data_IF_599067912797
#
_entry.id   IF_599067912797
#
_cell.length_a   1.000
_cell.length_b   1.000
_cell.length_c   1.000
_cell.angle_alpha   90.00
_cell.angle_beta   90.00
_cell.angle_gamma   90.00
#
_symmetry.space_group_name_H-M   'P 1'
#
loop_
_entity.id
_entity.type
_entity.pdbx_description
1 polymer ?
#
# COMPACT_ATOMS: atom_id res chain seq x y z
N UNK A 1 -13.16 12.95 0.66
CA UNK A 1 -12.70 12.48 2.32
C UNK A 1 -11.92 10.79 1.47
N UNK A 2 -10.87 11.21 2.24
CA UNK A 2 -9.39 10.47 2.15
C UNK A 2 -10.29 8.99 2.87
N UNK A 3 -10.42 7.85 2.15
CA UNK A 3 -10.87 6.58 2.93
C UNK A 3 -9.17 5.49 3.03
N UNK A 4 -8.11 6.24 3.25
CA UNK A 4 -6.65 5.58 3.99
C UNK A 4 -6.62 5.16 5.42
N UNK A 5 -8.02 5.63 6.44
CA UNK A 5 -8.29 4.27 7.59
C UNK A 5 -7.94 3.53 7.43
N UNK A 6 -8.40 2.30 6.39
CA UNK A 6 -8.57 1.01 6.47
C UNK A 6 -7.35 0.32 5.33
N UNK A 7 -6.19 0.20 5.20
CA UNK A 7 -5.78 -0.94 4.01
C UNK A 7 -6.36 -1.85 3.62
N UNK A 8 -6.44 -1.96 2.17
CA UNK A 8 -7.21 -2.99 1.59
C UNK A 8 -6.64 -3.48 0.36
N UNK A 9 -6.97 -5.02 0.29
CA UNK A 9 -6.08 -5.49 -0.55
C UNK A 9 -4.65 -5.35 -1.01
N UNK A 10 -3.92 -5.13 0.13
CA UNK A 10 -2.20 -5.15 0.19
C UNK A 10 -1.56 -6.01 0.98
N UNK A 11 -0.95 -6.60 0.69
CA UNK A 11 0.27 -7.31 1.39
C UNK A 11 1.74 -6.21 1.22
N UNK A 12 2.28 -6.16 2.57
CA UNK A 12 3.77 -5.32 2.76
C UNK A 12 4.29 -6.08 3.75
N UNK A 13 5.53 -6.47 3.04
CA UNK A 13 6.57 -7.53 3.82
C UNK A 13 7.60 -6.78 3.70
N UNK A 14 8.79 -6.50 4.98
CA UNK A 14 9.66 -6.13 5.49
C UNK A 14 11.05 -6.92 5.86
N UNK A 15 11.69 -6.57 5.98
CA UNK A 15 13.19 -6.93 6.66
C UNK A 15 13.43 -5.90 7.75
N UNK A 16 13.28 -6.09 8.68
CA UNK A 16 13.59 -5.67 10.28
C UNK A 16 14.93 -5.64 10.89
N UNK A 17 15.76 -5.26 11.17
CA UNK A 17 16.70 -5.39 12.16
C UNK A 17 16.45 -4.24 12.94
N UNK A 18 16.51 -4.94 14.47
CA UNK A 18 16.54 -4.38 15.81
C UNK A 18 18.23 -4.39 16.63
N UNK A 19 18.29 -2.81 16.62
CA UNK A 19 19.88 -3.00 17.68
C UNK A 19 19.39 -2.52 19.11
N UNK A 20 20.41 -3.04 19.77
CA UNK A 20 20.65 -2.32 20.86
C UNK A 20 22.08 -1.83 21.68
N UNK A 21 21.84 -2.15 22.63
CA UNK A 21 23.46 -0.83 23.32
C UNK A 21 23.99 -1.52 24.67
N UNK A 22 24.75 -1.82 24.65
CA UNK A 22 25.12 -2.67 26.00
C UNK A 22 25.67 -1.43 27.19
N UNK A 23 25.48 -1.62 28.51
CA UNK A 23 25.29 -1.18 29.75
C UNK A 23 26.68 0.07 29.50
N UNK A 24 27.71 -0.87 29.08
CA UNK A 24 28.97 0.28 29.32
C UNK A 24 30.02 0.59 27.67
N UNK A 25 29.28 0.35 26.68
CA UNK A 25 29.10 0.73 25.53
C UNK A 25 28.42 1.52 24.54
N UNK A 26 29.27 2.72 23.52
CA UNK A 26 28.78 2.90 22.26
C UNK A 26 28.36 2.66 21.23
N UNK A 27 28.53 1.52 21.04
CA UNK A 27 28.24 0.59 19.91
C UNK A 27 26.91 0.02 19.76
N UNK A 28 26.64 0.02 18.38
CA UNK A 28 25.14 -0.40 18.24
C UNK A 28 25.58 -2.25 18.06
N UNK A 29 24.54 -3.13 19.05
CA UNK A 29 24.68 -4.57 18.63
C UNK A 29 23.44 -4.58 17.87
N UNK A 30 23.55 -6.17 17.01
CA UNK A 30 22.09 -6.76 16.20
C UNK A 30 21.37 -7.48 17.60
N UNK A 31 20.39 -7.13 18.01
CA UNK A 31 19.78 -7.98 18.85
C UNK A 31 18.80 -9.25 18.21
N UNK A 32 18.47 -8.90 16.51
CA UNK A 32 17.39 -9.61 16.01
C UNK A 32 16.90 -9.10 14.79
N UNK A 33 16.93 -10.33 13.77
CA UNK A 33 16.90 -9.83 12.46
C UNK A 33 15.27 -10.50 12.06
N UNK A 34 14.32 -9.77 11.69
CA UNK A 34 13.04 -10.39 11.28
C UNK A 34 12.50 -10.31 9.96
N UNK A 35 11.98 -11.25 9.22
CA UNK A 35 11.37 -10.60 8.25
C UNK A 35 9.63 -10.65 8.79
N UNK A 36 9.26 -9.29 8.69
CA UNK A 36 7.47 -9.24 9.14
C UNK A 36 6.67 -8.76 8.06
N UNK A 37 5.38 -9.37 8.15
CA UNK A 37 3.91 -9.17 6.72
C UNK A 37 3.12 -8.53 7.66
N UNK A 38 2.67 -7.54 7.19
CA UNK A 38 0.96 -7.21 7.20
C UNK A 38 0.65 -7.17 6.02
N UNK A 39 -1.03 -7.58 6.13
CA UNK A 39 -1.51 -8.14 5.25
C UNK A 39 -2.98 -7.64 5.28
N UNK A 40 -3.86 -6.75 4.65
CA UNK A 40 -5.32 -6.69 4.48
C UNK A 40 -5.87 -7.11 3.59
N UNK A 41 -6.91 -8.17 3.67
CA UNK A 41 -7.87 -8.24 2.76
C UNK A 41 -8.74 -7.78 1.97
N UNK A 42 -9.58 -8.08 1.33
CA UNK A 42 -10.49 -6.99 0.37
C UNK A 42 -11.96 -6.17 1.63
N UNK A 43 -11.59 -6.78 2.86
CA UNK A 43 -13.03 -6.63 3.74
C UNK A 43 -11.90 -6.16 4.89
N UNK A 44 -10.63 -5.75 4.80
CA UNK A 44 -9.71 -4.62 5.43
C UNK A 44 -10.11 -5.96 6.69
N UNK A 45 -9.91 -6.94 6.79
CA UNK A 45 -9.01 -8.13 7.89
C UNK A 45 -7.70 -7.90 7.88
N UNK A 46 -6.88 -7.77 8.58
CA UNK A 46 -5.68 -7.80 8.76
C UNK A 46 -4.94 -8.99 9.67
N UNK A 47 -4.16 -9.75 8.37
CA UNK A 47 -2.97 -10.79 8.69
C UNK A 47 -1.89 -10.66 9.27
N UNK A 48 -1.17 -11.06 9.70
CA UNK A 48 0.21 -10.41 10.10
C UNK A 48 0.78 -11.98 10.40
N UNK A 49 2.38 -12.05 10.25
CA UNK A 49 3.38 -12.82 10.50
C UNK A 49 4.49 -12.41 10.99
N UNK A 50 5.72 -13.05 11.23
CA UNK A 50 6.82 -12.47 11.78
C UNK A 50 7.82 -14.36 11.74
N UNK A 51 8.84 -13.88 10.77
CA UNK A 51 9.60 -14.72 10.23
C UNK A 51 8.86 -15.94 9.13
N UNK A 52 7.56 -16.13 8.69
CA UNK A 52 6.73 -16.55 8.41
C UNK A 52 5.80 -17.73 8.95
N UNK A 53 5.26 -17.33 10.62
CA UNK A 53 4.73 -17.38 11.49
C UNK A 53 3.56 -16.53 11.60
N UNK A 54 2.56 -17.03 11.97
CA UNK A 54 1.46 -16.04 12.43
C UNK A 54 1.91 -15.38 13.38
N UNK A 55 1.28 -14.28 13.73
CA UNK A 55 1.37 -13.45 14.52
C UNK A 55 0.13 -12.32 15.21
N UNK A 56 0.02 -11.63 16.55
CA UNK A 56 -0.70 -10.35 16.50
C UNK A 56 -0.74 -9.26 15.46
N UNK A 57 -1.39 -8.46 14.91
CA UNK A 57 -1.02 -7.47 14.48
C UNK A 57 -0.43 -6.33 14.94
N UNK A 58 -0.85 -6.92 16.64
CA UNK A 58 0.22 -5.56 17.25
C UNK A 58 1.18 -5.94 17.93
N UNK A 59 1.78 -6.93 17.74
CA UNK A 59 2.96 -7.67 18.00
C UNK A 59 3.97 -7.19 16.73
N UNK A 60 3.50 -7.34 15.18
CA UNK A 60 4.48 -7.15 14.53
C UNK A 60 4.67 -5.63 14.07
N UNK A 61 3.48 -4.88 14.37
CA UNK A 61 3.77 -3.52 14.42
C UNK A 61 4.20 -2.28 15.70
N UNK A 62 4.49 -3.38 17.06
CA UNK A 62 5.20 -3.30 18.10
C UNK A 62 7.17 -3.97 17.38
N UNK A 63 7.38 -4.63 16.84
CA UNK A 63 8.21 -5.08 16.35
C UNK A 63 8.74 -3.99 15.22
N UNK A 64 8.03 -3.27 14.27
CA UNK A 64 7.97 -2.32 13.12
C UNK A 64 8.41 -0.89 13.78
N UNK A 65 7.47 -0.63 14.82
CA UNK A 65 7.74 0.72 15.46
C UNK A 65 9.11 0.93 16.34
N UNK A 66 9.43 -0.16 16.95
CA UNK A 66 11.21 -0.63 17.66
C UNK A 66 12.40 -0.32 17.13
N UNK A 67 12.03 -1.03 15.52
CA UNK A 67 13.02 -1.00 14.74
C UNK A 67 12.83 0.75 13.77
N UNK A 68 11.79 0.88 14.02
CA UNK A 68 11.64 2.50 13.90
C UNK A 68 12.67 3.28 14.08
N UNK A 69 12.40 3.41 15.68
CA UNK A 69 13.03 4.27 16.70
C UNK A 69 14.92 4.28 16.67
N UNK A 70 15.21 2.87 16.55
CA UNK A 70 16.61 3.13 16.97
C UNK A 70 17.43 1.47 15.98
N UNK A 71 16.36 0.60 15.15
CA UNK A 71 16.79 -0.25 14.50
C UNK A 71 16.68 -0.02 12.64
N UNK A 72 17.03 -0.36 12.14
CA UNK A 72 16.30 -0.73 10.46
C UNK A 72 15.50 -1.07 10.13
N UNK A 73 14.64 -0.79 9.20
CA UNK A 73 12.83 -0.83 8.16
C UNK A 73 13.44 -0.84 6.78
N UNK A 74 13.44 -1.60 5.94
CA UNK A 74 13.70 -1.98 4.64
C UNK A 74 12.13 -2.87 4.15
N UNK A 75 11.39 -2.26 3.45
CA UNK A 75 10.41 -2.49 2.72
C UNK A 75 11.03 -3.77 1.87
N UNK A 76 10.61 -4.55 1.72
CA UNK A 76 11.12 -6.05 0.98
C UNK A 76 10.17 -6.00 -0.04
N UNK A 77 8.80 -6.45 -0.12
CA UNK A 77 8.08 -6.54 -1.24
C UNK A 77 7.02 -5.69 -0.38
N UNK A 78 5.91 -5.05 -1.64
CA UNK A 78 4.39 -4.90 -1.46
C UNK A 78 3.67 -5.37 -2.48
N UNK A 79 2.11 -6.46 -2.56
CA UNK A 79 1.79 -6.34 -3.13
C UNK A 79 0.59 -6.11 -3.34
N UNK A 80 0.08 -5.50 -4.04
CA UNK A 80 -1.74 -4.95 -4.44
C UNK A 80 -2.43 -5.81 -5.32
N UNK A 81 -3.60 -5.98 -4.43
CA UNK A 81 -4.41 -6.77 -5.23
C UNK A 81 -5.42 -5.85 -6.56
N UNK A 82 -5.08 -5.72 -7.75
CA UNK A 82 -5.45 -4.69 -8.81
C UNK A 82 -7.10 -5.36 -8.98
N UNK A 83 -7.80 -4.32 -9.77
CA UNK A 83 -9.21 -4.69 -10.68
C UNK A 83 -9.00 -5.92 -11.41
N UNK A 84 -10.19 -7.15 -11.20
CA UNK A 84 -9.88 -7.73 -12.38
C UNK A 84 -10.17 -7.54 -13.72
N UNK A 85 -9.77 -7.62 -15.29
CA UNK A 85 -9.54 -7.19 -16.31
C UNK A 85 -11.25 -6.78 -17.10
N UNK A 86 -12.38 -7.92 -16.34
CA UNK A 86 -13.59 -6.94 -16.31
C UNK A 86 -13.88 -5.49 -16.11
N UNK A 87 -13.82 -5.66 -14.80
CA UNK A 87 -13.46 -4.42 -13.62
C UNK A 87 -12.60 -3.15 -14.02
N UNK A 88 -11.34 -3.31 -14.59
CA UNK A 88 -10.30 -2.34 -15.09
C UNK A 88 -11.45 -1.49 -16.79
N UNK A 89 -11.84 -2.87 -17.43
CA UNK A 89 -12.33 -2.16 -18.57
C UNK A 89 -13.25 -1.70 -18.58
N UNK A 90 -14.28 -1.49 -17.22
CA UNK A 90 -15.44 -0.79 -17.00
C UNK A 90 -15.02 0.55 -16.73
N UNK A 91 -13.83 0.64 -15.69
CA UNK A 91 -12.97 1.97 -15.72
C UNK A 91 -12.49 2.74 -16.77
N UNK A 92 -11.66 1.76 -17.64
CA UNK A 92 -11.69 2.35 -18.72
C UNK A 92 -12.65 2.91 -19.66
N UNK A 93 -13.84 2.41 -19.51
CA UNK A 93 -14.50 2.96 -20.95
C UNK A 93 -15.66 4.57 -20.11
N UNK A 94 -15.64 4.18 -18.05
CA UNK A 94 -16.33 5.62 -17.17
C UNK A 94 -15.05 6.64 -17.13
N UNK A 95 -13.90 6.64 -17.68
CA UNK A 95 -12.68 7.66 -17.99
C UNK A 95 -13.06 8.30 -19.39
N UNK A 96 -13.42 7.09 -20.56
CA UNK A 96 -13.86 7.44 -21.60
C UNK A 96 -14.80 8.27 -21.64
N UNK A 97 -15.80 7.92 -21.14
CA UNK A 97 -17.14 8.54 -21.48
C UNK A 97 -16.73 10.25 -20.73
N UNK A 98 -16.55 9.97 -19.37
CA UNK A 98 -15.90 11.47 -19.04
C UNK A 98 -15.04 12.22 -20.06
N UNK A 99 -14.76 11.79 -20.83
CA UNK A 99 -13.80 12.54 -21.42
C UNK A 99 -12.41 12.79 -22.01
N UNK A 100 -12.32 11.67 -20.92
CA UNK A 100 -10.65 11.44 -20.65
C UNK A 100 -9.86 10.62 -21.84
N UNK A 101 -8.96 11.20 -22.96
CA UNK A 101 -8.46 10.74 -23.70
C UNK A 101 -7.69 9.71 -23.05
N UNK A 102 -8.21 7.98 -24.33
CA UNK A 102 -7.63 6.91 -24.13
C UNK A 102 -5.85 6.73 -23.43
N UNK A 103 -5.19 7.59 -23.93
CA UNK A 103 -3.65 7.79 -23.62
C UNK A 103 -3.72 8.05 -22.28
N UNK A 104 -4.74 8.78 -21.75
CA UNK A 104 -4.61 9.52 -20.27
C UNK A 104 -5.08 8.92 -19.41
N UNK A 105 -5.72 7.90 -19.22
CA UNK A 105 -6.43 6.98 -18.47
C UNK A 105 -5.92 6.54 -17.08
N UNK A 106 -4.43 5.75 -17.22
CA UNK A 106 -3.52 5.20 -16.58
C UNK A 106 -2.46 6.34 -15.94
N UNK A 107 -2.22 7.90 -16.36
CA UNK A 107 -2.07 9.14 -16.30
C UNK A 107 -3.07 9.46 -15.02
N UNK A 108 -4.33 9.80 -15.03
CA UNK A 108 -5.64 10.31 -14.52
C UNK A 108 -5.35 9.06 -13.11
N UNK A 109 -4.95 7.92 -13.33
CA UNK A 109 -5.22 7.34 -12.41
C UNK A 109 -4.42 7.63 -11.18
N UNK A 110 -3.14 7.45 -11.86
CA UNK A 110 -1.89 8.02 -10.92
C UNK A 110 -1.69 9.07 -10.46
N UNK A 111 -2.31 10.19 -11.18
CA UNK A 111 -2.56 11.60 -10.68
C UNK A 111 -3.45 11.54 -9.62
N UNK A 112 -4.98 11.03 -9.55
CA UNK A 112 -6.02 10.21 -8.28
C UNK A 112 -5.12 9.20 -7.43
N UNK A 113 -4.15 8.42 -7.56
CA UNK A 113 -4.06 7.81 -6.22
C UNK A 113 -2.66 8.16 -5.24
N UNK A 114 -1.90 9.12 -6.52
CA UNK A 114 -0.37 9.29 -5.29
C UNK A 114 0.32 8.39 -5.79
N UNK A 115 0.42 7.83 -6.83
CA UNK A 115 1.15 6.37 -7.07
C UNK A 115 1.33 5.62 -8.75
N UNK A 116 2.81 5.44 -8.97
CA UNK A 116 2.63 5.23 -10.68
C UNK A 116 1.68 4.20 -10.99
N UNK A 117 0.50 4.01 -11.87
CA UNK A 117 -0.47 3.10 -12.28
C UNK A 117 0.11 3.36 -13.88
N UNK A 118 0.15 2.03 -14.54
CA UNK A 118 0.70 1.29 -15.51
C UNK A 118 -0.52 0.68 -16.81
N UNK A 119 -1.36 0.81 -15.74
CA UNK A 119 -2.58 -0.44 -16.44
C UNK A 119 -3.83 -0.10 -15.10
N UNK A 120 -4.79 -0.30 -15.83
CA UNK A 120 -6.02 0.34 -14.84
C UNK A 120 -6.40 -1.13 -14.11
N UNK A 121 -5.88 -2.23 -14.14
CA UNK A 121 -5.66 -3.42 -13.93
C UNK A 121 -4.94 -3.34 -12.52
N UNK A 122 -4.28 -2.51 -11.98
CA UNK A 122 -3.86 -2.48 -11.04
C UNK A 122 -4.29 -1.21 -9.92
N UNK A 123 -4.94 -0.32 -10.57
CA UNK A 123 -5.88 0.12 -9.38
C UNK A 123 -6.64 -1.35 -8.54
N UNK A 124 -6.84 -0.63 -7.11
CA UNK A 124 -7.92 -1.79 -6.41
C UNK A 124 -9.10 -1.35 -6.48
N UNK A 125 -9.91 -2.56 -6.42
CA UNK A 125 -11.39 -2.26 -6.28
C UNK A 125 -11.91 -0.86 -5.48
N UNK A 126 -11.25 -0.49 -4.26
CA UNK A 126 -11.79 0.45 -3.41
C UNK A 126 -11.19 1.90 -4.36
N UNK A 127 -10.54 1.41 -4.87
CA UNK A 127 -9.63 3.44 -5.11
C UNK A 127 -10.96 3.52 -6.48
N UNK A 128 -11.20 2.71 -7.29
CA UNK A 128 -11.88 2.94 -8.66
C UNK A 128 -13.12 4.51 -8.51
N UNK A 129 -13.84 4.60 -6.82
CA UNK A 129 -14.53 5.57 -7.20
C UNK A 129 -13.35 6.77 -7.26
N UNK A 130 -12.53 7.02 -6.64
CA UNK A 130 -11.79 7.85 -5.91
C UNK A 130 -10.91 8.28 -7.72
N UNK A 131 -10.50 7.24 -8.21
CA UNK A 131 -9.94 7.55 -10.32
C UNK A 131 -11.58 8.27 -10.49
N UNK A 132 -12.47 7.98 -10.38
CA UNK A 132 -13.67 8.49 -11.05
C UNK A 132 -13.63 9.77 -10.78
N UNK A 133 -13.78 10.17 -9.20
CA UNK A 133 -13.79 11.24 -8.47
C UNK A 133 -13.07 12.32 -9.18
N UNK A 134 -11.56 11.69 -9.50
CA UNK A 134 -10.53 12.97 -9.75
C UNK A 134 -11.28 13.27 -11.14
N UNK A 135 -11.39 11.85 -12.33
CA UNK A 135 -11.38 12.77 -13.44
C UNK A 135 -12.67 13.53 -13.65
N UNK A 136 -13.35 13.40 -12.90
CA UNK A 136 -15.42 14.20 -13.18
C UNK A 136 -14.41 15.84 -12.71
N UNK A 137 -13.46 15.87 -11.55
CA UNK A 137 -12.97 17.00 -11.32
C UNK A 137 -12.06 17.61 -12.32
N UNK A 138 -11.36 16.92 -13.14
CA UNK A 138 -10.49 17.30 -13.96
C UNK A 138 -11.34 18.04 -14.91
N UNK A 139 -12.28 17.39 -15.51
CA UNK A 139 -13.15 17.66 -16.47
C UNK A 139 -13.63 18.94 -15.92
N UNK A 140 -14.05 19.92 -14.39
CA UNK A 140 -14.52 20.48 -14.41
C UNK A 140 -13.98 21.98 -14.08
N UNK A 141 -12.56 21.56 -14.30
CA UNK A 141 -11.50 22.54 -13.93
C UNK A 141 -11.19 22.78 -12.61
N UNK A 142 -11.12 21.73 -11.76
CA UNK A 142 -11.30 21.60 -10.38
C UNK A 142 -10.10 20.75 -9.64
N UNK A 143 -9.69 20.31 -10.11
CA UNK A 143 -8.84 18.70 -10.12
C UNK A 143 -6.92 19.01 -9.91
#
# INVERSE_FOLDING_TARGET
MRNHTRPRHITRTWNVTLYGRYESGTAPVILGQHRVTLAADGQGVISASVDGRDATEAAVVAILNRAKRGGQVQLFEEVRIGLPKPAASRLHRDLALAGILAGNHSAVASAALGRVISSLTQVQPHEAEQVRGHAARLIQGAA
#
